data_IF_433780600848
#
_entry.id   IF_433780600848
#
_cell.length_a   1.000
_cell.length_b   1.000
_cell.length_c   1.000
_cell.angle_alpha   90.00
_cell.angle_beta   90.00
_cell.angle_gamma   90.00
#
_symmetry.space_group_name_H-M   'P 1'
#
loop_
_entity.id
_entity.type
_entity.pdbx_description
1 polymer ?
#
# COMPACT_ATOMS: atom_id res chain seq x y z
N UNK A 1 85.49 16.89 -23.07
CA UNK A 1 84.82 17.87 -23.01
C UNK A 1 83.09 17.40 -23.86
N UNK A 2 82.18 17.59 -23.28
CA UNK A 2 81.00 17.13 -24.25
C UNK A 2 80.26 15.85 -24.11
N UNK A 3 79.20 15.93 -22.60
CA UNK A 3 77.61 15.25 -22.60
C UNK A 3 77.65 14.78 -24.29
N UNK A 4 76.95 13.50 -23.65
CA UNK A 4 75.68 13.50 -23.88
C UNK A 4 74.86 12.52 -23.25
N UNK A 5 73.24 13.55 -23.18
CA UNK A 5 72.36 12.82 -21.97
C UNK A 5 70.98 12.53 -23.10
N UNK A 6 71.22 10.83 -22.68
CA UNK A 6 69.73 10.25 -23.02
C UNK A 6 68.80 10.57 -22.45
N UNK A 7 67.63 11.20 -22.92
CA UNK A 7 66.50 11.56 -22.01
C UNK A 7 66.00 10.26 -22.43
N UNK A 8 65.34 8.95 -21.62
CA UNK A 8 64.08 8.74 -21.58
C UNK A 8 63.11 8.73 -20.92
N UNK A 9 61.93 9.25 -21.20
CA UNK A 9 60.65 9.79 -20.25
C UNK A 9 60.12 8.51 -20.07
N UNK A 10 60.16 8.24 -18.56
CA UNK A 10 59.09 7.55 -18.21
C UNK A 10 58.18 8.19 -17.80
N UNK A 11 56.95 8.02 -18.89
CA UNK A 11 55.42 8.32 -19.26
C UNK A 11 54.67 7.63 -17.99
N UNK A 12 54.67 7.65 -17.21
CA UNK A 12 53.49 7.37 -15.52
C UNK A 12 52.14 7.97 -16.74
N UNK A 13 51.00 6.53 -17.03
CA UNK A 13 50.32 6.31 -17.59
C UNK A 13 48.97 6.63 -16.13
N UNK A 14 49.08 7.64 -15.72
CA UNK A 14 47.55 7.71 -14.79
C UNK A 14 46.68 6.85 -14.96
N UNK A 15 46.38 6.02 -14.84
CA UNK A 15 45.02 4.97 -15.01
C UNK A 15 43.91 5.92 -14.06
N UNK A 16 43.11 7.39 -14.80
CA UNK A 16 42.17 7.55 -13.92
C UNK A 16 40.78 6.48 -14.45
N UNK A 17 40.68 5.26 -13.21
CA UNK A 17 39.10 4.69 -13.61
C UNK A 17 38.26 5.64 -13.30
N UNK A 18 37.71 6.11 -14.31
CA UNK A 18 36.48 6.74 -14.17
C UNK A 18 35.64 5.45 -14.04
N UNK A 19 35.43 5.13 -12.40
CA UNK A 19 34.51 4.53 -11.98
C UNK A 19 33.42 5.78 -12.03
N UNK A 20 32.42 5.70 -13.41
CA UNK A 20 31.47 6.21 -13.78
C UNK A 20 30.09 6.09 -12.38
N UNK A 21 30.31 7.54 -11.81
CA UNK A 21 29.15 7.71 -10.10
C UNK A 21 27.87 7.03 -10.52
N UNK A 22 27.70 5.83 -10.35
CA UNK A 22 26.48 5.06 -10.40
C UNK A 22 25.55 6.16 -9.52
N UNK A 23 24.53 6.94 -10.32
CA UNK A 23 23.76 8.17 -9.49
C UNK A 23 22.76 7.97 -8.33
N UNK A 24 23.75 8.23 -6.98
CA UNK A 24 22.97 7.27 -6.11
C UNK A 24 21.84 8.17 -5.71
N UNK A 25 20.90 7.23 -5.51
CA UNK A 25 19.15 7.38 -5.62
C UNK A 25 19.07 7.98 -4.31
N UNK A 26 18.71 9.35 -4.17
CA UNK A 26 19.06 9.54 -3.06
C UNK A 26 17.76 10.64 -2.82
N UNK A 27 16.64 10.11 -1.84
CA UNK A 27 15.22 10.93 -1.43
C UNK A 27 15.90 11.79 -0.75
N UNK A 28 15.62 13.24 -1.56
CA UNK A 28 15.72 14.40 -1.14
C UNK A 28 15.10 15.36 -1.79
N UNK A 29 13.65 15.68 -0.78
CA UNK A 29 12.91 16.45 -1.60
C UNK A 29 12.91 17.99 -0.88
N UNK A 30 12.70 19.28 -2.19
CA UNK A 30 13.24 20.30 -1.67
C UNK A 30 12.49 21.21 -0.61
N UNK A 31 12.66 22.18 0.38
CA UNK A 31 12.37 22.53 1.27
C UNK A 31 11.45 23.10 0.98
N UNK A 32 10.02 23.09 1.80
CA UNK A 32 9.15 24.25 1.50
C UNK A 32 8.30 23.67 -0.07
N UNK A 33 8.53 22.50 -0.59
CA UNK A 33 8.00 21.43 -2.02
C UNK A 33 6.46 21.36 -2.11
N UNK A 34 5.68 21.24 -2.63
CA UNK A 34 4.57 21.10 -2.56
C UNK A 34 3.82 19.89 -2.19
N UNK A 35 3.09 19.39 -1.42
CA UNK A 35 2.86 18.04 -0.28
C UNK A 35 1.62 18.04 -1.02
N UNK A 36 1.26 17.02 -0.71
CA UNK A 36 -0.17 16.03 -0.31
C UNK A 36 -0.23 15.73 1.30
N UNK A 37 -1.50 16.13 1.10
CA UNK A 37 -1.63 15.72 3.03
C UNK A 37 -3.02 14.50 2.51
N UNK A 38 -2.73 13.75 3.38
CA UNK A 38 -3.64 12.27 3.90
C UNK A 38 -4.32 11.83 5.02
N UNK A 39 -4.97 11.89 5.14
CA UNK A 39 -5.97 12.13 6.50
C UNK A 39 -6.47 10.56 6.58
N UNK A 40 -6.93 10.28 7.46
CA UNK A 40 -7.23 8.73 8.18
C UNK A 40 -8.19 9.32 9.57
N UNK A 41 -9.28 9.07 9.42
CA UNK A 41 -10.50 9.00 10.33
C UNK A 41 -10.34 7.96 10.90
N UNK A 42 -9.44 7.62 11.99
CA UNK A 42 -9.83 5.98 12.46
C UNK A 42 -10.76 5.83 13.58
N UNK A 43 -11.26 4.92 13.21
CA UNK A 43 -12.71 3.94 13.96
C UNK A 43 -12.22 3.68 15.47
N UNK A 44 -13.16 3.73 16.39
CA UNK A 44 -13.28 2.90 17.27
C UNK A 44 -12.72 1.31 16.96
N UNK A 45 -11.61 0.77 17.98
CA UNK A 45 -10.99 -0.45 17.74
C UNK A 45 -10.24 -0.71 16.72
N UNK A 46 -9.75 0.07 16.29
CA UNK A 46 -8.92 -0.08 14.78
C UNK A 46 -7.53 1.01 14.98
N UNK A 47 -6.53 0.53 14.30
CA UNK A 47 -5.47 1.85 13.88
C UNK A 47 -5.30 2.23 12.77
N UNK A 48 -4.20 3.53 12.23
CA UNK A 48 -4.55 3.95 10.85
C UNK A 48 -2.83 2.83 10.62
N UNK A 49 -2.75 2.29 9.68
CA UNK A 49 -1.49 1.93 8.47
C UNK A 49 -0.58 2.61 8.52
N UNK A 50 0.34 2.15 8.52
CA UNK A 50 1.99 2.81 8.08
C UNK A 50 1.39 2.78 6.58
N UNK A 51 2.08 3.92 6.16
CA UNK A 51 1.41 4.55 4.65
C UNK A 51 2.58 3.66 3.84
N UNK A 52 2.54 3.06 3.16
CA UNK A 52 3.37 3.05 1.55
C UNK A 52 3.19 3.27 0.58
N UNK A 53 4.37 4.52 0.63
CA UNK A 53 4.33 5.91 -0.47
C UNK A 53 5.49 5.14 -1.65
N UNK A 54 5.13 5.29 -2.74
CA UNK A 54 5.83 5.19 -4.07
C UNK A 54 6.32 6.55 -4.74
N UNK A 55 7.24 6.73 -4.93
CA UNK A 55 8.12 7.72 -6.04
C UNK A 55 8.84 6.94 -7.17
N UNK A 56 8.33 7.44 -8.59
CA UNK A 56 9.12 6.80 -9.90
C UNK A 56 9.79 8.19 -10.24
N UNK A 57 10.51 7.88 -11.40
CA UNK A 57 11.72 8.32 -12.12
C UNK A 57 11.63 7.72 -13.50
N UNK A 58 11.63 8.40 -14.19
CA UNK A 58 11.92 8.25 -15.94
C UNK A 58 13.65 8.55 -16.00
N UNK A 59 13.98 9.23 -15.20
CA UNK A 59 15.57 9.89 -15.08
C UNK A 59 16.74 8.61 -14.56
N UNK A 60 16.16 7.76 -13.40
CA UNK A 60 16.40 6.47 -12.91
C UNK A 60 15.76 5.20 -13.49
N UNK A 61 15.93 4.80 -14.86
CA UNK A 61 14.88 3.57 -14.95
C UNK A 61 15.67 2.38 -14.77
N UNK A 62 14.80 1.78 -14.08
CA UNK A 62 14.72 0.30 -13.51
C UNK A 62 14.49 -0.98 -15.07
N UNK A 63 15.01 -2.26 -14.82
CA UNK A 63 15.33 -3.02 -15.37
C UNK A 63 14.32 -3.95 -14.91
N UNK A 64 13.20 -4.36 -15.50
CA UNK A 64 12.68 -5.71 -15.32
C UNK A 64 12.68 -6.81 -16.17
N UNK A 65 12.59 -8.05 -16.02
CA UNK A 65 12.42 -9.12 -16.63
C UNK A 65 11.30 -10.20 -16.66
N UNK A 66 10.56 -10.55 -17.13
CA UNK A 66 9.09 -11.55 -16.72
C UNK A 66 9.65 -12.53 -17.70
N UNK A 67 10.10 -12.41 -18.75
CA UNK A 67 10.41 -13.61 -19.89
C UNK A 67 12.08 -14.16 -20.40
N UNK A 68 13.10 -13.49 -19.50
CA UNK A 68 14.50 -13.12 -19.21
C UNK A 68 14.83 -12.31 -20.46
N UNK A 69 14.32 -11.22 -21.33
CA UNK A 69 14.58 -10.13 -21.85
C UNK A 69 14.48 -8.80 -20.79
N UNK A 70 14.99 -8.36 -20.99
CA UNK A 70 15.07 -6.74 -19.80
C UNK A 70 14.35 -5.76 -20.99
N UNK A 71 13.04 -5.32 -20.11
CA UNK A 71 12.65 -3.89 -20.36
C UNK A 71 13.48 -3.04 -19.38
N UNK A 72 13.01 -1.48 -19.53
CA UNK A 72 13.21 -0.65 -18.93
C UNK A 72 11.71 -0.03 -18.56
N UNK A 73 11.71 0.44 -17.23
CA UNK A 73 10.69 1.04 -16.46
C UNK A 73 11.15 2.09 -15.67
N UNK A 74 10.06 2.61 -15.68
CA UNK A 74 10.32 4.33 -14.07
C UNK A 74 11.28 3.65 -13.28
N UNK A 75 11.82 4.04 -12.70
CA UNK A 75 12.72 3.71 -11.61
C UNK A 75 11.31 4.28 -10.17
N UNK A 76 11.62 3.27 -9.26
CA UNK A 76 11.02 3.31 -8.14
C UNK A 76 11.66 3.33 -6.83
N UNK A 77 11.19 4.36 -6.20
CA UNK A 77 11.61 4.39 -4.60
C UNK A 77 10.32 4.68 -3.58
N UNK A 78 10.29 3.63 -2.77
CA UNK A 78 9.66 3.11 -1.85
C UNK A 78 9.65 3.95 -0.75
N UNK A 79 9.52 4.59 0.16
CA UNK A 79 9.16 4.56 1.70
C UNK A 79 7.75 4.35 2.54
N UNK A 80 8.21 4.33 3.89
CA UNK A 80 7.03 4.32 4.48
C UNK A 80 7.22 5.22 5.61
N UNK A 81 5.57 5.82 5.65
CA UNK A 81 5.52 7.10 6.84
C UNK A 81 4.51 6.74 7.40
N UNK A 82 4.78 6.86 9.00
CA UNK A 82 4.23 6.76 9.70
C UNK A 82 3.04 7.99 10.23
N UNK A 83 1.75 8.36 9.96
CA UNK A 83 0.52 9.27 10.20
C UNK A 83 0.54 9.46 11.65
N UNK A 84 0.76 10.65 11.80
CA UNK A 84 0.67 11.10 13.59
C UNK A 84 -0.70 11.53 13.52
N UNK A 85 -1.22 11.16 14.84
CA UNK A 85 -2.71 11.73 15.47
C UNK A 85 -2.19 13.55 15.40
N UNK A 86 -3.67 14.01 14.76
CA UNK A 86 -3.94 15.38 15.16
C UNK A 86 -4.47 15.81 16.48
N UNK A 87 -3.30 16.59 17.13
CA UNK A 87 -3.83 16.72 18.81
C UNK A 87 -4.81 15.68 19.41
N UNK A 88 -5.97 15.79 19.93
CA UNK A 88 -6.56 14.88 20.85
C UNK A 88 -7.96 14.45 20.20
N UNK A 89 -7.81 14.27 18.71
CA UNK A 89 -8.94 13.41 17.93
C UNK A 89 -8.99 12.15 17.39
N UNK A 90 -9.49 11.63 16.33
CA UNK A 90 -9.23 10.06 15.82
C UNK A 90 -9.09 10.52 14.36
N UNK A 91 -8.45 11.94 14.02
CA UNK A 91 -7.80 11.86 13.16
C UNK A 91 -5.79 12.22 12.71
N UNK A 92 -5.47 11.46 11.76
CA UNK A 92 -4.11 10.97 12.03
C UNK A 92 -3.83 11.07 10.50
N UNK A 93 -2.73 12.49 10.43
CA UNK A 93 -2.19 13.02 9.01
C UNK A 93 -0.82 12.91 8.77
N UNK A 94 -0.46 12.43 7.77
CA UNK A 94 0.61 12.11 6.88
C UNK A 94 0.81 13.47 5.94
N UNK A 95 2.12 14.32 5.40
CA UNK A 95 2.21 14.77 4.54
C UNK A 95 3.56 14.34 3.79
N UNK A 96 3.38 14.40 2.46
CA UNK A 96 3.54 13.92 1.28
C UNK A 96 4.18 14.65 0.07
N UNK A 97 5.55 14.59 0.35
CA UNK A 97 6.05 15.59 -0.65
C UNK A 97 5.75 15.07 -2.34
N UNK A 98 5.19 15.67 -2.99
CA UNK A 98 4.82 15.64 -4.47
C UNK A 98 6.13 15.23 -4.97
N UNK A 99 7.19 16.20 -4.77
CA UNK A 99 8.64 16.07 -5.41
C UNK A 99 9.66 15.57 -4.61
N UNK A 100 9.70 14.45 -4.34
CA UNK A 100 10.97 13.58 -3.76
C UNK A 100 12.59 13.86 -4.14
N UNK A 101 12.73 14.78 -5.01
CA UNK A 101 14.14 15.70 -5.77
C UNK A 101 15.05 14.73 -5.81
N UNK A 102 16.59 15.03 -5.54
CA UNK A 102 17.30 14.34 -5.70
C UNK A 102 17.85 14.43 -7.38
N UNK A 103 18.90 13.58 -7.69
CA UNK A 103 19.44 12.90 -8.91
C UNK A 103 18.53 12.76 -9.95
N UNK A 104 17.48 11.79 -9.72
CA UNK A 104 16.71 11.12 -10.53
C UNK A 104 15.03 11.95 -9.72
N UNK A 105 15.04 13.05 -9.53
CA UNK A 105 13.94 13.80 -9.56
C UNK A 105 12.93 13.18 -9.40
N UNK A 106 13.02 11.98 -8.13
CA UNK A 106 11.96 11.60 -7.73
C UNK A 106 10.20 12.23 -7.91
N UNK A 107 9.04 11.20 -8.30
CA UNK A 107 7.76 12.12 -8.21
C UNK A 107 6.65 11.41 -7.60
N UNK A 108 6.39 11.80 -6.53
CA UNK A 108 5.31 10.74 -6.15
C UNK A 108 4.13 10.11 -7.28
N UNK A 109 4.10 8.41 -6.68
CA UNK A 109 3.48 7.99 -8.16
C UNK A 109 1.80 6.88 -7.25
N UNK A 110 1.94 6.85 -5.73
CA UNK A 110 1.10 6.75 -5.52
C UNK A 110 1.25 6.53 -3.64
N UNK A 111 0.08 5.75 -3.30
CA UNK A 111 -0.19 6.20 -1.60
C UNK A 111 -0.58 5.25 -1.41
N UNK A 112 -0.50 3.80 -1.02
CA UNK A 112 -1.27 2.83 0.14
C UNK A 112 -1.50 3.27 1.36
N UNK A 113 -2.67 2.87 2.33
CA UNK A 113 -2.75 3.64 3.24
C UNK A 113 -4.61 2.69 3.94
N UNK A 114 -4.60 3.11 4.95
CA UNK A 114 -6.16 2.06 5.57
C UNK A 114 -5.98 2.16 6.84
N UNK A 115 -6.76 1.31 7.19
CA UNK A 115 -6.93 1.02 8.85
C UNK A 115 -7.27 -0.08 9.04
N UNK A 116 -6.24 -1.11 9.71
CA UNK A 116 -6.43 -2.63 10.75
C UNK A 116 -6.68 -2.47 11.89
N UNK A 117 -6.65 -3.65 12.44
CA UNK A 117 -6.80 -4.02 13.94
C UNK A 117 -5.31 -4.34 14.52
N UNK A 118 -5.46 -3.34 15.52
CA UNK A 118 -3.97 -3.36 16.54
C UNK A 118 -4.26 -4.54 17.38
N UNK A 119 -5.92 -4.95 17.85
CA UNK A 119 -5.95 -5.56 18.90
C UNK A 119 -7.34 -6.49 19.01
N UNK A 120 -7.20 -7.85 18.30
CA UNK A 120 -8.16 -8.78 18.21
C UNK A 120 -8.96 -9.78 19.22
N UNK A 121 -8.24 -9.79 20.36
CA UNK A 121 -8.45 -10.68 21.68
C UNK A 121 -10.19 -10.64 21.51
N UNK A 122 -10.81 -9.43 21.37
CA UNK A 122 -12.15 -9.45 21.42
C UNK A 122 -12.91 -10.44 20.68
N UNK A 123 -12.06 -11.45 19.97
CA UNK A 123 -12.51 -11.67 18.55
C UNK A 123 -12.53 -13.58 18.97
N UNK A 124 -11.97 -13.59 19.97
CA UNK A 124 -11.41 -14.83 21.21
C UNK A 124 -9.48 -14.92 20.83
N UNK A 125 -9.44 -16.08 21.54
CA UNK A 125 -7.65 -16.64 21.25
C UNK A 125 -7.48 -16.90 19.75
N UNK A 126 -6.41 -16.67 19.61
CA UNK A 126 -5.69 -17.16 18.05
C UNK A 126 -5.90 -16.15 17.20
N UNK A 127 -7.43 -15.01 17.30
CA UNK A 127 -7.75 -14.16 16.10
C UNK A 127 -6.56 -13.79 15.67
N UNK A 128 -6.32 -13.35 14.14
CA UNK A 128 -5.46 -13.07 13.74
C UNK A 128 -6.02 -11.99 12.91
N UNK A 129 -5.31 -10.47 12.69
CA UNK A 129 -5.90 -9.66 11.54
C UNK A 129 -5.62 -10.39 10.13
N UNK A 130 -5.95 -10.18 9.04
CA UNK A 130 -5.57 -11.04 7.71
C UNK A 130 -5.83 -9.59 6.84
N UNK A 131 -6.75 -9.19 6.11
CA UNK A 131 -6.77 -7.83 5.68
C UNK A 131 -7.81 -7.10 5.55
N UNK A 132 -7.87 -5.62 4.82
CA UNK A 132 -9.38 -5.24 4.55
C UNK A 132 -8.97 -3.97 4.91
N UNK A 133 -9.85 -3.11 4.79
CA UNK A 133 -9.69 -1.34 5.21
C UNK A 133 -8.72 -0.84 4.33
N UNK A 134 -8.28 -1.19 3.27
CA UNK A 134 -6.99 -0.54 2.69
C UNK A 134 -7.52 0.38 1.27
N UNK A 135 -6.86 1.39 1.12
CA UNK A 135 -7.24 2.22 -0.39
C UNK A 135 -5.94 2.72 -0.59
N UNK A 136 -5.63 2.69 -2.21
CA UNK A 136 -4.75 3.02 -3.03
C UNK A 136 -5.17 4.59 -3.61
N UNK A 137 -4.26 5.41 -3.70
CA UNK A 137 -4.58 6.80 -4.34
C UNK A 137 -3.36 6.87 -5.12
N UNK A 138 -3.46 7.04 -6.77
CA UNK A 138 -2.79 7.33 -8.06
C UNK A 138 -2.36 8.41 -8.11
N UNK A 139 -0.88 8.82 -8.53
CA UNK A 139 -0.98 10.75 -8.65
C UNK A 139 -0.36 10.73 -9.83
N UNK A 140 0.01 9.35 -10.78
CA UNK A 140 0.43 9.64 -11.89
C UNK A 140 -0.59 8.71 -13.28
N UNK A 141 0.40 8.17 -14.26
CA UNK A 141 -0.52 7.36 -15.33
C UNK A 141 0.18 6.14 -15.19
N UNK A 142 1.15 5.95 -14.52
CA UNK A 142 1.22 4.37 -13.44
C UNK A 142 0.19 3.44 -13.06
N UNK A 143 0.50 2.26 -13.12
CA UNK A 143 -0.06 1.30 -12.72
C UNK A 143 0.46 1.13 -10.74
N UNK A 144 -0.20 1.33 -9.73
CA UNK A 144 0.08 1.18 -8.44
C UNK A 144 0.97 -0.43 -8.13
N UNK A 145 2.03 -0.52 -7.77
CA UNK A 145 2.37 -1.78 -7.68
C UNK A 145 1.54 -2.91 -6.65
N UNK A 146 1.12 -2.62 -5.60
CA UNK A 146 0.28 -3.37 -5.02
C UNK A 146 -1.15 -2.34 -5.98
N UNK A 147 -1.44 -3.74 -6.67
CA UNK A 147 -2.72 -3.91 -7.75
C UNK A 147 -4.27 -4.44 -6.50
N UNK A 148 -5.02 -3.36 -6.43
CA UNK A 148 -6.26 -3.85 -6.49
C UNK A 148 -6.75 -4.60 -8.00
N UNK A 149 -7.83 -5.82 -7.38
CA UNK A 149 -8.70 -6.75 -8.46
C UNK A 149 -9.44 -6.00 -9.04
N UNK A 150 -10.00 -4.48 -8.49
CA UNK A 150 -11.09 -3.96 -8.66
C UNK A 150 -10.96 -2.32 -9.53
N UNK A 151 -12.13 -2.35 -10.00
CA UNK A 151 -11.17 -0.81 -11.14
C UNK A 151 -11.07 -0.08 -10.14
N UNK A 152 -10.06 1.23 -10.81
CA UNK A 152 -9.90 2.38 -10.41
C UNK A 152 -11.02 3.70 -10.56
N UNK A 153 -10.94 4.18 -9.54
CA UNK A 153 -11.51 5.34 -9.91
C UNK A 153 -11.35 6.63 -10.24
N UNK A 154 -11.46 7.18 -11.22
CA UNK A 154 -10.93 8.42 -11.71
C UNK A 154 -11.63 9.70 -10.40
N UNK A 155 -10.71 10.99 -10.43
CA UNK A 155 -11.29 11.86 -9.86
C UNK A 155 -10.19 13.25 -9.75
N UNK A 156 -11.04 14.04 -9.83
CA UNK A 156 -10.48 15.51 -10.11
C UNK A 156 -10.56 16.03 -8.85
N UNK A 157 -8.89 16.67 -8.48
CA UNK A 157 -8.85 17.44 -7.20
C UNK A 157 -8.62 16.64 -5.83
N UNK A 158 -8.77 17.54 -5.00
CA UNK A 158 -8.96 16.79 -3.54
C UNK A 158 -10.15 15.84 -3.17
N UNK A 159 -9.74 14.67 -2.84
CA UNK A 159 -10.65 13.51 -2.42
C UNK A 159 -10.96 13.27 -1.40
N UNK A 160 -12.74 13.18 -1.01
CA UNK A 160 -13.26 12.35 0.24
C UNK A 160 -13.78 10.87 -0.02
N UNK A 161 -12.81 9.95 0.91
CA UNK A 161 -13.03 8.34 0.61
C UNK A 161 -14.06 7.87 2.04
N UNK A 162 -15.42 7.79 1.81
CA UNK A 162 -16.44 7.14 2.68
C UNK A 162 -16.70 6.13 1.98
N UNK A 163 -16.52 5.13 3.43
CA UNK A 163 -16.75 3.31 2.92
C UNK A 163 -17.00 2.79 4.47
N UNK A 164 -18.24 1.59 4.13
CA UNK A 164 -18.78 1.16 5.45
C UNK A 164 -18.30 -0.08 5.26
N UNK A 165 -17.61 -0.21 6.52
CA UNK A 165 -16.64 -1.95 7.10
C UNK A 165 -17.39 -2.49 8.14
N UNK A 166 -17.33 -3.54 7.95
CA UNK A 166 -17.81 -4.81 9.10
C UNK A 166 -16.72 -5.99 9.34
N UNK A 167 -16.44 -6.01 10.74
CA UNK A 167 -15.94 -7.31 11.02
C UNK A 167 -16.42 -8.50 10.54
N UNK A 168 -15.26 -9.43 10.02
CA UNK A 168 -15.30 -10.81 9.31
C UNK A 168 -14.89 -11.64 10.22
N UNK A 169 -15.35 -12.76 11.07
CA UNK A 169 -14.35 -13.31 11.69
C UNK A 169 -14.42 -14.60 10.64
N UNK A 170 -13.40 -14.95 9.53
CA UNK A 170 -13.32 -16.64 9.34
C UNK A 170 -12.44 -17.12 10.58
N UNK A 171 -13.05 -18.72 10.27
CA UNK A 171 -12.56 -19.80 10.87
C UNK A 171 -12.09 -20.98 9.51
N UNK A 172 -10.82 -21.70 9.77
CA UNK A 172 -10.53 -22.56 8.52
C UNK A 172 -10.00 -23.70 9.42
N UNK A 173 -10.35 -24.71 9.02
CA UNK A 173 -9.71 -25.87 9.70
C UNK A 173 -8.95 -26.58 8.37
N UNK A 174 -8.70 -27.00 7.36
CA UNK A 174 -8.22 -27.64 6.48
C UNK A 174 -6.68 -26.90 6.73
N UNK A 175 -5.50 -27.64 6.80
CA UNK A 175 -4.25 -27.89 6.75
C UNK A 175 -3.74 -26.74 7.76
N UNK A 176 -5.03 -27.01 9.23
CA UNK A 176 -4.58 -27.02 10.67
C UNK A 176 -5.45 -25.21 11.05
N UNK A 177 -5.93 -25.57 12.08
CA UNK A 177 -6.67 -24.63 12.46
C UNK A 177 -6.16 -23.25 12.60
N UNK A 178 -7.53 -21.92 11.92
CA UNK A 178 -6.91 -20.69 11.52
C UNK A 178 -7.68 -20.04 11.67
N UNK A 179 -7.92 -18.83 12.82
CA UNK A 179 -9.04 -17.62 12.98
C UNK A 179 -8.63 -16.15 12.35
N UNK A 180 -9.63 -15.67 11.40
CA UNK A 180 -8.75 -14.63 10.94
C UNK A 180 -9.68 -13.80 11.00
N UNK A 181 -9.09 -12.14 11.38
CA UNK A 181 -10.35 -11.06 11.57
C UNK A 181 -10.43 -10.36 10.08
N UNK A 182 -11.19 -10.28 9.08
CA UNK A 182 -11.44 -9.43 8.24
C UNK A 182 -11.53 -7.88 8.23
N UNK A 183 -11.76 -6.74 7.87
CA UNK A 183 -12.04 -6.20 7.51
C UNK A 183 -13.18 -5.97 6.32
N UNK A 184 -14.33 -6.25 6.08
CA UNK A 184 -15.20 -6.64 5.42
C UNK A 184 -15.05 -5.47 4.64
N UNK A 185 -14.82 -4.86 3.49
CA UNK A 185 -15.65 -3.84 2.55
C UNK A 185 -16.31 -4.27 1.58
N UNK A 186 -16.77 -3.12 0.66
CA UNK A 186 -17.44 -3.75 -0.43
C UNK A 186 -16.54 -4.17 -1.61
N UNK A 187 -15.10 -3.60 -1.40
CA UNK A 187 -14.18 -4.39 -1.45
C UNK A 187 -12.75 -4.43 -1.24
N UNK A 188 -12.07 -5.26 -1.15
CA UNK A 188 -10.58 -5.43 -0.35
C UNK A 188 -9.93 -4.14 0.19
N UNK A 189 -9.86 -3.49 -1.37
CA UNK A 189 -9.11 -2.40 -1.45
C UNK A 189 -9.42 -1.23 -2.59
N UNK A 190 -9.80 -0.14 -2.03
CA UNK A 190 -10.68 0.37 -3.20
C UNK A 190 -9.60 1.81 -3.96
N UNK A 191 -9.13 1.89 -5.33
CA UNK A 191 -8.29 2.74 -5.66
C UNK A 191 -8.93 3.44 -6.56
N UNK A 192 -7.94 4.70 -6.63
CA UNK A 192 -8.74 5.87 -6.82
C UNK A 192 -7.60 6.53 -7.63
N UNK A 193 -7.38 7.36 -8.87
CA UNK A 193 -6.73 7.93 -9.48
C UNK A 193 -6.95 9.43 -9.63
N UNK A 194 -6.29 10.68 -9.12
CA UNK A 194 -6.13 12.16 -8.63
C UNK A 194 -4.61 12.12 -8.50
N UNK A 195 -4.60 13.20 -9.83
CA UNK A 195 -3.30 13.44 -9.94
C UNK A 195 -2.89 14.76 -9.18
N UNK A 196 -3.67 15.69 -9.66
CA UNK A 196 -3.68 17.13 -8.89
C UNK A 196 -4.12 17.11 -7.33
N UNK A 197 -4.74 15.85 -6.84
CA UNK A 197 -5.00 15.98 -5.22
C UNK A 197 -4.25 16.15 -4.24
N UNK A 198 -4.48 17.68 -3.51
CA UNK A 198 -3.87 18.39 -2.82
C UNK A 198 -3.96 17.56 -1.24
N UNK A 199 -5.37 17.05 -0.71
CA UNK A 199 -5.55 16.76 0.25
C UNK A 199 -6.35 15.56 0.07
N UNK A 200 -6.19 14.26 0.52
CA UNK A 200 -6.88 12.96 0.97
C UNK A 200 -7.24 12.76 2.21
N UNK A 201 -9.20 12.77 2.64
CA UNK A 201 -9.69 12.07 3.29
C UNK A 201 -10.63 11.09 3.78
N UNK A 202 -9.63 9.96 4.58
CA UNK A 202 -10.43 8.99 4.59
C UNK A 202 -11.49 8.78 5.82
N UNK A 203 -12.75 8.41 5.29
CA UNK A 203 -13.36 8.12 6.80
C UNK A 203 -14.47 6.98 6.25
N UNK A 204 -13.26 5.64 7.10
CA UNK A 204 -14.24 4.63 6.99
C UNK A 204 -15.18 4.77 8.27
N UNK A 205 -16.28 3.97 7.68
CA UNK A 205 -17.62 4.02 9.08
C UNK A 205 -17.30 2.25 9.42
N UNK A 206 -17.13 2.34 10.40
CA UNK A 206 -17.18 0.69 10.71
C UNK A 206 -17.69 0.12 11.78
N UNK A 207 -18.85 -0.08 11.77
CA UNK A 207 -20.21 -1.29 12.66
C UNK A 207 -19.34 -2.35 13.31
N UNK A 208 -19.04 -2.14 14.41
CA UNK A 208 -18.02 -2.85 14.97
C UNK A 208 -19.37 -4.20 15.71
N UNK A 209 -20.72 -3.26 15.73
CA UNK A 209 -21.67 -4.12 16.19
C UNK A 209 -22.36 -5.08 15.53
N UNK A 210 -21.54 -5.62 13.90
CA UNK A 210 -22.87 -5.83 12.70
C UNK A 210 -21.45 -7.13 12.59
N UNK A 211 -20.81 -7.72 13.45
CA UNK A 211 -20.20 -9.04 12.46
C UNK A 211 -20.63 -10.25 11.91
N UNK A 212 -20.06 -10.69 10.80
CA UNK A 212 -19.99 -11.84 10.36
C UNK A 212 -19.17 -12.99 10.29
N UNK A 213 -19.73 -14.05 10.74
CA UNK A 213 -18.82 -15.07 11.12
C UNK A 213 -19.01 -16.47 9.64
N UNK A 214 -18.11 -16.87 9.82
CA UNK A 214 -17.71 -18.08 8.71
C UNK A 214 -16.95 -19.03 9.32
N UNK A 215 -17.16 -20.51 9.05
CA UNK A 215 -16.55 -21.71 8.74
C UNK A 215 -15.72 -22.27 7.77
N UNK A 216 -15.19 -22.61 7.49
CA UNK A 216 -14.63 -23.23 6.25
C UNK A 216 -15.19 -24.74 6.68
N UNK A 217 -15.29 -25.51 5.43
CA UNK A 217 -14.96 -27.31 5.38
C UNK A 217 -14.49 -27.46 6.81
N UNK A 218 -14.62 -28.86 7.27
CA UNK A 218 -13.55 -29.52 8.36
C UNK A 218 -13.06 -30.66 7.91
N UNK A 219 -13.56 -30.94 6.29
CA UNK A 219 -13.81 -31.97 5.82
C UNK A 219 -12.98 -31.79 4.40
N UNK A 220 -11.75 -32.65 3.22
CA UNK A 220 -11.86 -32.59 1.91
C UNK A 220 -12.79 -33.04 1.38
N UNK A 221 -13.70 -33.01 1.89
CA UNK A 221 -15.20 -33.32 0.75
C UNK A 221 -15.83 -32.44 0.05
N UNK A 222 -15.91 -32.54 -1.29
CA UNK A 222 -16.21 -31.74 -1.98
C UNK A 222 -18.01 -31.03 -2.04
N UNK A 223 -18.52 -31.84 -0.68
CA UNK A 223 -19.78 -31.31 -0.94
C UNK A 223 -20.05 -30.65 0.66
N UNK A 224 -18.94 -30.33 1.20
CA UNK A 224 -18.71 -29.29 2.21
C UNK A 224 -18.36 -28.62 1.32
N UNK A 225 -18.88 -27.06 1.81
CA UNK A 225 -18.65 -25.71 1.67
C UNK A 225 -18.64 -25.35 2.59
N UNK A 226 -17.67 -23.97 2.15
CA UNK A 226 -18.02 -22.43 3.31
C UNK A 226 -19.78 -22.18 3.69
N UNK A 227 -19.62 -22.16 5.23
CA UNK A 227 -21.21 -21.78 5.93
C UNK A 227 -20.66 -20.32 6.47
N UNK A 228 -21.48 -19.36 6.34
CA UNK A 228 -21.58 -17.76 6.67
C UNK A 228 -22.47 -17.42 7.21
N UNK A 229 -22.39 -17.12 8.82
CA UNK A 229 -23.38 -16.38 9.57
C UNK A 229 -23.65 -14.86 9.81
N UNK A 230 -24.39 -14.44 9.28
CA UNK A 230 -25.29 -12.74 9.69
C UNK A 230 -24.74 -12.42 10.74
N UNK A 231 -24.95 -10.61 11.26
CA UNK A 231 -25.09 -10.24 11.87
C UNK A 231 -27.13 -10.26 12.46
N UNK A 232 -27.71 -10.89 11.95
CA UNK A 232 -29.17 -11.13 11.51
C UNK A 232 -29.88 -12.19 12.20
N UNK A 233 -28.54 -13.27 12.17
CA UNK A 233 -28.78 -14.37 12.45
C UNK A 233 -28.68 -15.60 11.19
N UNK A 234 -28.87 -14.49 9.96
CA UNK A 234 -29.34 -15.44 9.02
C UNK A 234 -27.91 -16.22 8.67
N UNK A 235 -28.16 -17.81 8.41
CA UNK A 235 -27.29 -18.46 7.57
C UNK A 235 -27.23 -18.74 6.38
N UNK A 236 -26.29 -18.96 5.53
CA UNK A 236 -26.00 -19.34 3.80
C UNK A 236 -24.74 -20.21 3.63
N UNK A 237 -24.53 -21.46 2.83
CA UNK A 237 -23.50 -22.03 2.71
C UNK A 237 -23.07 -21.76 0.88
N UNK A 238 -21.90 -21.17 1.22
CA UNK A 238 -21.74 -20.86 -0.68
C UNK A 238 -20.08 -20.93 -0.83
N UNK A 239 -19.97 -21.20 -2.26
CA UNK A 239 -18.06 -21.04 -2.65
C UNK A 239 -17.75 -19.75 -2.63
N UNK A 240 -18.67 -18.56 -2.76
CA UNK A 240 -18.66 -17.20 -3.85
C UNK A 240 -18.39 -16.38 -2.57
N UNK A 241 -18.46 -16.35 -1.37
CA UNK A 241 -17.96 -15.75 -0.34
C UNK A 241 -19.19 -15.29 0.71
N UNK A 242 -19.13 -14.23 1.53
CA UNK A 242 -20.00 -13.16 2.28
C UNK A 242 -20.50 -12.35 1.56
N UNK A 243 -22.16 -11.78 1.37
CA UNK A 243 -22.20 -10.70 0.55
C UNK A 243 -21.97 -9.47 1.15
N UNK A 244 -21.41 -8.46 0.69
CA UNK A 244 -21.47 -7.03 1.89
C UNK A 244 -22.89 -6.61 1.49
N UNK A 245 -23.65 -6.46 0.44
CA UNK A 245 -25.28 -6.10 0.50
C UNK A 245 -25.87 -6.74 1.36
N UNK A 246 -25.60 -8.07 2.02
CA UNK A 246 -26.64 -8.50 3.32
C UNK A 246 -26.14 -7.95 4.54
N UNK A 247 -24.63 -6.90 4.36
CA UNK A 247 -24.42 -6.62 5.75
C UNK A 247 -25.31 -5.00 6.29
N UNK A 248 -25.08 -4.45 4.84
CA UNK A 248 -25.73 -3.19 5.12
C UNK A 248 -27.27 -3.09 5.57
N UNK A 249 -27.92 -4.37 5.38
CA UNK A 249 -29.69 -5.14 5.13
C UNK A 249 -29.83 -4.39 7.09
#
# INVERSE_FOLDING_TARGET
MKLAIARSAATVLLSFSLSGCAQTAVFSPPPNGEQVTVTVKVPKDLAADTMHVMYRSAKCPSKESADGVPYEIDGFYPIDVEPRQVGQSDLYEAKLARDGGGACQWKLSNVTFGVHYENTAQFGLDAEYAWGGGVIVIFDDNLPQRRSMERITEQSGDITIEKEYYPWVSESFLGGYKKRIIILGRQDVFSYKSINAKTITFKPTFHSNKTLYSQGPKTKNKDEIPQYTYPNGDTIKTRSGPSFIKMSN
#
